data_IF_186226674157
#
_entry.id   IF_186226674157
#
_cell.length_a   1.000
_cell.length_b   1.000
_cell.length_c   1.000
_cell.angle_alpha   90.00
_cell.angle_beta   90.00
_cell.angle_gamma   90.00
#
_symmetry.space_group_name_H-M   'P 1'
#
loop_
_entity.id
_entity.type
_entity.pdbx_description
1 polymer ?
#
# COMPACT_ATOMS: atom_id res chain seq x y z
N UNK A 1 26.87 9.14 3.47
CA UNK A 1 25.70 9.97 2.29
C UNK A 1 24.49 9.42 2.88
N UNK A 2 23.48 10.35 3.28
CA UNK A 2 22.25 10.40 3.21
C UNK A 2 21.42 10.54 2.22
N UNK A 3 20.37 9.54 2.17
CA UNK A 3 19.21 9.86 0.86
C UNK A 3 17.75 9.51 1.81
N UNK A 4 16.82 10.16 1.46
CA UNK A 4 15.68 10.26 1.34
C UNK A 4 14.69 9.60 0.54
N UNK A 5 13.81 8.88 0.18
CA UNK A 5 13.53 8.40 -1.04
C UNK A 5 11.34 8.13 -0.37
N UNK A 6 10.86 8.75 -1.97
CA UNK A 6 9.49 8.25 -1.93
C UNK A 6 9.45 7.53 -3.14
N UNK A 7 8.18 6.77 -2.84
CA UNK A 7 7.69 6.09 -4.53
C UNK A 7 5.69 6.44 -4.31
N UNK A 8 6.07 6.52 -5.89
CA UNK A 8 4.77 7.46 -6.58
C UNK A 8 4.37 6.76 -7.89
N UNK A 9 3.25 6.59 -8.05
CA UNK A 9 3.07 6.78 -9.89
C UNK A 9 2.96 8.23 -10.01
N UNK A 10 2.96 8.44 -11.25
CA UNK A 10 3.15 9.37 -11.91
C UNK A 10 2.23 10.95 -11.97
N UNK A 11 0.68 10.33 -11.21
CA UNK A 11 -0.01 11.44 -10.83
C UNK A 11 0.51 11.74 -9.36
N UNK A 12 1.32 11.18 -9.08
CA UNK A 12 1.19 11.86 -7.62
C UNK A 12 2.68 12.30 -7.16
N UNK A 13 3.20 12.46 -8.17
CA UNK A 13 5.19 13.13 -8.44
C UNK A 13 3.96 14.72 -7.35
N UNK A 14 3.19 15.21 -7.84
CA UNK A 14 2.67 16.76 -6.78
C UNK A 14 3.14 16.36 -5.38
N UNK A 15 2.51 15.46 -4.58
CA UNK A 15 2.89 14.78 -3.42
C UNK A 15 4.07 14.86 -3.02
N UNK A 16 4.81 14.04 -3.29
CA UNK A 16 6.46 13.62 -3.96
C UNK A 16 7.31 15.35 -3.36
N UNK A 17 6.99 16.35 -4.51
CA UNK A 17 7.25 17.72 -4.10
C UNK A 17 7.08 18.36 -2.78
N UNK A 18 5.88 18.06 -2.39
CA UNK A 18 5.59 18.53 -1.15
C UNK A 18 6.38 17.77 0.39
N UNK A 19 6.40 16.48 -0.32
CA UNK A 19 7.39 16.10 0.83
C UNK A 19 8.83 16.33 0.64
N UNK A 20 9.42 16.33 -0.52
CA UNK A 20 10.50 16.79 -0.97
C UNK A 20 11.32 18.31 -0.42
N UNK A 21 10.04 18.87 -0.68
CA UNK A 21 10.39 20.83 0.13
C UNK A 21 9.84 20.56 1.30
N UNK A 22 9.48 19.81 2.20
CA UNK A 22 9.35 19.98 3.74
C UNK A 22 11.05 19.73 4.28
N UNK A 23 11.23 18.18 3.12
CA UNK A 23 13.10 17.52 3.89
C UNK A 23 13.93 18.81 3.65
N UNK A 24 13.99 19.38 2.43
CA UNK A 24 14.95 20.55 2.62
C UNK A 24 14.60 21.97 3.03
N UNK A 25 13.97 21.94 4.23
CA UNK A 25 13.45 22.98 5.02
C UNK A 25 14.44 22.90 6.19
N UNK A 26 14.30 21.53 6.53
CA UNK A 26 15.15 20.96 7.71
C UNK A 26 16.25 20.45 7.45
N UNK A 27 16.68 19.93 6.19
CA UNK A 27 17.82 19.38 5.65
C UNK A 27 17.98 19.48 4.53
N UNK A 28 18.59 20.26 3.94
CA UNK A 28 19.37 20.63 2.68
C UNK A 28 20.14 20.14 1.96
N UNK A 29 21.25 19.67 3.10
CA UNK A 29 22.44 18.42 2.27
C UNK A 29 21.95 17.38 2.37
N UNK A 30 20.69 16.65 2.42
CA UNK A 30 20.15 15.05 2.52
C UNK A 30 19.60 15.09 1.16
N UNK A 31 20.26 14.11 0.25
CA UNK A 31 19.22 13.62 -1.24
C UNK A 31 18.57 13.23 -1.32
N UNK A 32 17.40 13.66 -1.93
CA UNK A 32 15.85 13.80 -1.86
C UNK A 32 15.68 12.51 -3.37
N UNK A 33 14.78 11.78 -3.70
CA UNK A 33 14.92 10.93 -4.99
C UNK A 33 13.24 10.68 -4.98
N UNK A 34 12.98 10.82 -6.09
CA UNK A 34 11.58 10.12 -6.44
C UNK A 34 11.55 8.94 -7.19
N UNK A 35 11.29 8.12 -6.98
CA UNK A 35 11.48 6.59 -7.66
C UNK A 35 9.35 6.69 -8.26
N UNK A 36 9.76 6.64 -9.52
CA UNK A 36 8.50 5.66 -10.20
C UNK A 36 8.19 5.28 -10.49
N UNK A 37 7.08 4.44 -9.87
CA UNK A 37 6.52 3.22 -10.00
C UNK A 37 4.95 2.99 -11.55
N UNK A 38 5.72 3.78 -12.37
CA UNK A 38 5.15 4.04 -13.59
C UNK A 38 5.61 4.22 -14.69
N UNK A 39 5.20 4.84 -15.89
CA UNK A 39 6.07 5.10 -16.98
C UNK A 39 6.04 6.37 -17.74
N UNK A 40 7.14 6.71 -18.28
CA UNK A 40 7.12 8.34 -18.84
C UNK A 40 6.57 7.78 -20.17
N UNK A 41 5.44 9.01 -20.54
CA UNK A 41 5.22 9.30 -21.61
C UNK A 41 4.76 10.79 -22.35
N UNK A 42 4.26 11.23 -23.31
CA UNK A 42 4.07 12.68 -23.93
C UNK A 42 3.66 13.33 -23.05
N UNK A 43 3.06 13.54 -21.73
CA UNK A 43 2.39 13.62 -21.09
C UNK A 43 3.72 14.57 -19.52
N UNK A 44 4.88 13.64 -19.05
CA UNK A 44 5.45 14.03 -18.44
C UNK A 44 6.68 13.99 -18.95
N UNK A 45 7.87 14.81 -18.33
CA UNK A 45 9.28 14.44 -18.97
C UNK A 45 9.67 14.56 -17.36
N UNK A 46 10.48 13.04 -17.11
CA UNK A 46 10.90 12.85 -15.55
C UNK A 46 12.12 13.26 -15.13
N UNK A 47 13.01 14.10 -16.91
CA UNK A 47 14.28 14.72 -16.90
C UNK A 47 14.02 16.06 -16.31
N UNK A 48 12.94 16.75 -16.37
CA UNK A 48 12.12 17.97 -16.25
C UNK A 48 11.94 18.60 -14.94
N UNK A 49 11.69 17.04 -14.04
CA UNK A 49 11.26 16.94 -12.65
C UNK A 49 11.68 17.68 -11.09
N UNK A 50 11.40 18.56 -10.42
CA UNK A 50 11.98 19.45 -9.21
C UNK A 50 12.98 18.49 -8.92
N UNK A 51 12.76 17.27 -8.76
CA UNK A 51 13.86 16.70 -7.98
C UNK A 51 14.18 15.24 -8.83
N UNK A 52 14.98 14.83 -8.53
CA UNK A 52 15.74 13.35 -9.46
C UNK A 52 14.80 12.43 -9.30
N UNK A 53 14.32 11.75 -10.59
CA UNK A 53 13.74 10.93 -10.57
C UNK A 53 13.96 9.39 -11.13
N UNK A 54 13.67 8.29 -10.66
CA UNK A 54 14.19 6.66 -10.71
C UNK A 54 12.96 6.19 -11.30
N UNK A 55 12.51 5.96 -12.10
CA UNK A 55 11.95 4.84 -13.25
C UNK A 55 12.13 3.58 -12.19
N UNK A 56 11.12 2.75 -12.16
CA UNK A 56 10.97 1.43 -11.52
C UNK A 56 11.84 0.53 -12.53
N UNK A 57 12.10 0.87 -13.56
CA UNK A 57 12.73 0.12 -14.64
C UNK A 57 14.21 0.37 -14.64
N UNK A 58 15.03 0.82 -14.17
CA UNK A 58 15.91 1.29 -13.66
C UNK A 58 16.45 0.04 -12.45
N UNK A 59 15.44 -0.49 -11.37
CA UNK A 59 16.13 -0.34 -10.44
C UNK A 59 16.62 -2.15 -10.67
N UNK A 60 16.70 -2.47 -11.67
CA UNK A 60 17.37 -3.94 -11.87
C UNK A 60 16.25 -5.04 -11.45
N UNK A 61 14.96 -4.99 -11.35
CA UNK A 61 14.71 -5.70 -10.77
C UNK A 61 13.58 -6.47 -12.07
N UNK A 62 14.18 -7.92 -11.89
CA UNK A 62 13.63 -8.85 -13.43
C UNK A 62 12.40 -9.39 -13.49
N UNK A 63 11.38 -9.11 -12.74
CA UNK A 63 10.63 -9.64 -12.30
C UNK A 63 9.32 -8.55 -12.74
N UNK A 64 10.21 -6.97 -12.73
CA UNK A 64 9.18 -5.53 -12.58
C UNK A 64 7.59 -5.87 -13.42
N UNK A 65 7.69 -6.10 -14.65
CA UNK A 65 6.89 -5.85 -15.68
C UNK A 65 5.33 -7.68 -15.12
N UNK A 66 5.84 -8.02 -14.35
CA UNK A 66 5.00 -9.36 -13.69
C UNK A 66 4.58 -8.52 -12.33
N UNK A 67 5.08 -8.43 -11.46
CA UNK A 67 5.04 -7.36 -10.74
C UNK A 67 3.74 -6.06 -10.72
N UNK A 68 4.22 -5.07 -11.61
CA UNK A 68 3.40 -3.88 -12.26
C UNK A 68 2.09 -4.37 -13.05
N UNK A 69 2.01 -6.10 -13.05
CA UNK A 69 0.58 -6.43 -13.60
C UNK A 69 0.42 -7.00 -12.58
N UNK A 70 1.02 -8.44 -11.11
CA UNK A 70 0.00 -8.94 -10.58
C UNK A 70 -0.27 -8.00 -9.48
N UNK A 71 0.30 -6.95 -9.22
CA UNK A 71 0.13 -6.27 -8.51
C UNK A 71 -0.93 -5.27 -8.32
N UNK A 72 -1.56 -4.33 -7.73
CA UNK A 72 -2.22 -3.13 -7.53
C UNK A 72 -1.66 -1.94 -7.98
N UNK A 73 -2.00 -0.68 -8.01
CA UNK A 73 -1.08 0.34 -8.07
C UNK A 73 -0.42 0.40 -6.74
N UNK A 74 -1.34 0.17 -5.41
CA UNK A 74 -0.67 0.45 -4.03
C UNK A 74 0.11 -1.11 -3.68
N UNK A 75 0.10 -1.95 -3.87
CA UNK A 75 0.57 -2.96 -3.86
C UNK A 75 1.83 -3.30 -4.80
N UNK A 76 1.98 -2.06 -5.60
CA UNK A 76 3.32 -2.52 -6.35
C UNK A 76 3.74 -0.99 -5.74
N UNK A 77 3.63 -0.17 -6.02
CA UNK A 77 4.32 1.02 -5.04
C UNK A 77 5.14 0.71 -4.10
N UNK A 78 4.30 -0.26 -3.12
CA UNK A 78 4.77 -0.73 -1.66
C UNK A 78 5.73 -1.90 -1.60
N UNK A 79 6.11 -2.78 -3.06
CA UNK A 79 6.38 -4.21 -3.14
C UNK A 79 7.53 -3.19 -3.79
N UNK A 80 7.81 -2.31 -4.33
CA UNK A 80 9.36 -1.80 -4.47
C UNK A 80 10.14 -0.98 -3.80
N UNK A 81 9.55 -0.74 -2.41
CA UNK A 81 10.80 0.07 -1.25
C UNK A 81 12.30 -0.88 -1.13
N UNK A 82 11.81 -2.49 -0.50
CA UNK A 82 13.06 -3.15 -0.70
C UNK A 82 14.17 -2.83 -1.90
N UNK A 83 13.41 -2.91 -2.94
CA UNK A 83 14.15 -2.59 -4.42
C UNK A 83 15.37 -1.59 -4.41
N UNK A 84 14.69 -0.13 -3.87
CA UNK A 84 15.17 1.08 -4.09
C UNK A 84 16.22 1.38 -2.88
N UNK A 85 15.90 0.46 -1.79
CA UNK A 85 17.02 0.49 -0.94
C UNK A 85 18.12 -0.10 -1.29
N UNK A 86 17.77 -0.84 -1.91
CA UNK A 86 18.92 -2.06 -2.61
C UNK A 86 20.06 -1.17 -3.36
N UNK A 87 18.99 -0.45 -4.33
CA UNK A 87 19.64 0.46 -5.21
C UNK A 87 20.04 1.86 -4.67
N UNK A 88 19.55 2.13 -3.75
CA UNK A 88 20.86 3.58 -3.25
C UNK A 88 21.85 2.87 -2.38
N UNK A 89 21.47 1.88 -1.40
CA UNK A 89 22.91 1.19 -1.25
C UNK A 89 24.54 0.60 -1.99
N UNK A 90 23.98 0.92 -3.28
CA UNK A 90 24.58 0.36 -4.75
C UNK A 90 25.38 1.61 -5.12
N UNK A 91 24.70 2.41 -4.69
CA UNK A 91 25.25 3.93 -4.85
C UNK A 91 26.08 4.68 -4.10
N UNK A 92 26.37 3.88 -2.89
CA UNK A 92 27.02 4.77 -1.79
C UNK A 92 26.14 5.14 -0.95
N UNK A 93 24.93 5.46 -0.63
CA UNK A 93 24.38 5.53 0.58
C UNK A 93 24.27 4.91 1.96
N UNK A 94 24.27 5.03 2.92
CA UNK A 94 24.80 4.27 4.11
C UNK A 94 23.82 4.99 5.15
N UNK A 95 23.14 5.62 5.31
CA UNK A 95 21.66 5.62 5.75
C UNK A 95 20.52 6.24 4.65
N UNK A 96 19.65 5.67 4.36
CA UNK A 96 18.50 5.64 3.96
C UNK A 96 16.81 5.84 4.35
N UNK A 97 16.45 6.55 4.32
CA UNK A 97 14.58 6.52 4.70
C UNK A 97 13.69 6.88 3.84
N UNK A 98 13.05 6.01 3.91
CA UNK A 98 11.69 5.58 3.03
C UNK A 98 10.63 6.68 3.40
N UNK A 99 9.93 7.56 3.05
CA UNK A 99 8.63 8.03 3.31
C UNK A 99 7.57 7.79 2.27
N UNK A 100 6.35 7.39 2.37
CA UNK A 100 5.08 7.22 1.97
C UNK A 100 4.94 9.03 1.59
N UNK A 101 4.24 8.73 -0.03
CA UNK A 101 4.44 10.56 -0.47
C UNK A 101 3.27 11.24 -0.07
N UNK A 102 2.47 11.02 1.01
CA UNK A 102 1.44 11.68 1.56
C UNK A 102 1.88 12.60 2.89
N UNK A 103 3.32 12.50 3.14
CA UNK A 103 3.90 12.74 4.63
C UNK A 103 4.47 14.04 4.48
N UNK A 104 4.43 14.33 5.37
CA UNK A 104 4.89 16.43 5.96
C UNK A 104 5.98 15.89 7.24
N UNK A 105 6.98 16.63 6.77
CA UNK A 105 8.05 16.83 7.55
C UNK A 105 7.97 17.94 8.29
N UNK A 106 7.60 18.25 9.95
CA UNK A 106 7.74 18.86 10.23
C UNK A 106 8.76 19.72 10.81
N UNK A 107 9.83 18.61 11.57
CA UNK A 107 10.52 18.95 12.22
C UNK A 107 11.95 17.70 11.96
N UNK A 108 13.55 18.36 12.64
CA UNK A 108 14.33 17.30 11.76
C UNK A 108 14.39 16.18 12.52
N UNK A 109 14.95 15.26 11.62
CA UNK A 109 15.17 14.15 11.51
C UNK A 109 15.93 13.11 12.13
N UNK A 110 17.31 14.23 13.05
CA UNK A 110 18.67 13.83 13.47
C UNK A 110 18.19 12.57 13.85
N UNK A 111 17.57 12.59 14.56
CA UNK A 111 17.01 11.55 15.97
C UNK A 111 16.56 9.84 15.17
N UNK A 112 16.49 9.89 13.86
CA UNK A 112 15.67 8.84 12.72
C UNK A 112 17.75 8.71 12.66
N UNK A 113 18.78 9.06 12.23
CA UNK A 113 20.06 9.37 11.66
C UNK A 113 20.69 8.68 12.55
N UNK A 114 20.28 9.25 13.98
CA UNK A 114 21.41 8.91 15.09
C UNK A 114 21.28 7.74 16.02
N UNK A 115 19.90 7.07 15.64
CA UNK A 115 19.40 5.83 15.58
C UNK A 115 19.41 4.72 14.87
N UNK A 116 19.80 5.22 13.54
CA UNK A 116 20.67 4.29 12.43
C UNK A 116 22.35 4.21 13.18
N UNK A 117 22.83 5.23 13.71
CA UNK A 117 24.65 4.48 13.83
C UNK A 117 24.28 3.48 14.93
N UNK A 118 23.37 3.05 15.42
CA UNK A 118 23.41 2.25 16.54
C UNK A 118 22.72 0.90 15.86
N UNK A 119 21.50 1.34 14.97
CA UNK A 119 20.66 -0.13 14.41
C UNK A 119 20.86 -0.25 13.53
N UNK A 120 20.39 -1.24 12.49
CA UNK A 120 20.15 -1.39 11.03
C UNK A 120 18.77 -0.91 10.55
N UNK A 121 17.97 -0.81 11.10
CA UNK A 121 16.64 -0.40 11.05
C UNK A 121 15.84 0.25 11.34
N UNK A 122 15.05 1.32 11.40
CA UNK A 122 14.29 2.13 12.38
C UNK A 122 12.77 1.93 11.77
N UNK A 123 12.15 1.53 12.91
CA UNK A 123 10.27 1.60 12.46
C UNK A 123 9.43 2.10 13.31
N UNK A 124 8.47 2.70 12.57
CA UNK A 124 7.35 3.40 14.03
C UNK A 124 6.46 2.42 13.83
N UNK A 125 5.84 2.41 15.15
CA UNK A 125 4.13 1.04 15.26
C UNK A 125 3.14 2.05 14.93
N UNK A 126 1.98 1.66 14.53
CA UNK A 126 0.67 2.63 14.18
C UNK A 126 0.46 3.23 15.58
N UNK A 127 0.55 2.92 16.91
CA UNK A 127 0.24 3.59 17.98
C UNK A 127 1.38 2.57 18.79
N UNK A 128 1.59 2.99 20.51
CA UNK A 128 2.15 2.35 21.19
C UNK A 128 1.68 2.75 22.88
N UNK A 129 0.25 3.30 23.24
CA UNK A 129 -0.58 3.09 24.31
C UNK A 129 -1.40 1.71 24.25
N UNK A 130 -1.13 1.50 25.40
CA UNK A 130 -1.59 0.12 25.85
C UNK A 130 -3.57 0.96 26.69
N UNK A 131 -4.23 0.23 25.92
CA UNK A 131 -5.46 0.29 26.34
C UNK A 131 -6.13 -0.57 27.00
N UNK A 132 -7.29 -0.84 27.93
CA UNK A 132 -7.70 -2.17 28.20
C UNK A 132 -8.82 -1.82 28.04
N UNK A 133 -9.78 -0.91 27.28
CA UNK A 133 -10.75 -0.84 26.43
C UNK A 133 -10.62 0.56 25.21
N UNK A 134 -9.98 -0.02 24.38
CA UNK A 134 -9.29 0.35 22.88
C UNK A 134 -10.77 1.29 22.34
N UNK A 135 -9.82 3.12 22.30
CA UNK A 135 -10.72 3.90 21.88
C UNK A 135 -10.57 4.68 20.54
N UNK A 136 -9.99 3.57 19.81
CA UNK A 136 -9.39 4.30 18.32
C UNK A 136 -10.22 3.79 17.10
N UNK A 137 -10.24 4.44 16.15
CA UNK A 137 -10.96 4.93 15.25
C UNK A 137 -11.25 3.85 14.45
N UNK A 138 -10.26 2.67 14.27
CA UNK A 138 -10.40 1.34 13.78
C UNK A 138 -10.37 0.21 14.57
N UNK A 139 -11.52 -0.97 13.91
CA UNK A 139 -11.39 -1.98 15.18
C UNK A 139 -10.23 -2.49 15.18
N UNK A 140 -9.51 -3.43 16.01
CA UNK A 140 -8.16 -3.42 16.28
C UNK A 140 -8.02 -4.76 15.34
N UNK A 141 -8.75 -5.56 14.78
CA UNK A 141 -8.45 -6.69 13.80
C UNK A 141 -8.38 -6.03 12.10
N UNK A 142 -8.02 -4.68 12.60
CA UNK A 142 -7.71 -4.10 10.55
C UNK A 142 -5.82 -4.02 11.28
N UNK A 143 -5.94 -3.46 12.42
CA UNK A 143 -4.79 -3.44 12.51
C UNK A 143 -3.85 -4.55 12.81
N UNK A 144 -4.24 -5.77 13.22
CA UNK A 144 -3.84 -6.81 13.50
C UNK A 144 -3.57 -7.79 12.07
N UNK A 145 -4.43 -7.03 10.77
CA UNK A 145 -4.11 -7.41 9.92
C UNK A 145 -3.19 -6.61 9.16
N UNK A 146 -3.35 -5.22 9.32
CA UNK A 146 -2.48 -4.32 8.48
C UNK A 146 -1.01 -4.69 8.73
N UNK A 147 -0.42 -4.84 9.64
CA UNK A 147 0.87 -5.12 10.61
C UNK A 147 0.47 -4.37 11.51
N UNK A 148 2.13 -4.38 12.99
CA UNK A 148 1.87 -3.92 14.02
C UNK A 148 2.61 -2.56 13.78
N UNK A 149 3.20 -2.88 12.34
CA UNK A 149 4.18 -1.33 12.36
C UNK A 149 3.62 -0.56 10.85
N UNK A 150 4.01 0.63 10.88
CA UNK A 150 3.28 1.43 10.12
C UNK A 150 4.20 1.42 8.91
N UNK A 151 4.85 0.81 7.68
CA UNK A 151 5.66 1.03 6.67
C UNK A 151 5.45 3.00 6.16
N UNK A 152 4.37 3.80 6.18
CA UNK A 152 4.45 4.79 5.96
C UNK A 152 5.99 5.67 5.82
N UNK A 153 6.32 5.13 6.96
CA UNK A 153 8.17 5.53 7.21
C UNK A 153 8.74 3.93 7.38
N UNK A 154 9.74 3.93 7.07
CA UNK A 154 11.00 3.36 7.40
C UNK A 154 12.19 3.58 7.36
N UNK A 155 13.51 3.24 7.95
CA UNK A 155 15.03 3.72 7.67
C UNK A 155 15.71 2.62 7.95
N UNK A 156 16.65 2.17 7.03
CA UNK A 156 18.05 1.10 7.32
C UNK A 156 19.38 1.81 7.08
N UNK A 157 19.87 1.69 7.68
CA UNK A 157 21.83 1.54 7.04
C UNK A 157 22.06 0.29 6.66
N UNK A 158 22.93 0.87 5.77
CA UNK A 158 23.96 -0.03 4.93
C UNK A 158 24.85 -1.04 5.92
N UNK A 159 24.49 -1.33 6.36
CA UNK A 159 24.98 -2.59 7.10
C UNK A 159 24.93 -4.35 6.60
N UNK A 160 25.70 -5.19 7.47
CA UNK A 160 25.11 -6.95 6.86
C UNK A 160 24.20 -7.46 7.40
N UNK A 161 23.41 -6.74 8.63
CA UNK A 161 22.03 -7.07 9.02
C UNK A 161 20.77 -6.19 7.84
N UNK A 162 21.65 -5.37 7.90
CA UNK A 162 20.52 -4.20 6.81
C UNK A 162 21.10 -4.71 5.54
N UNK A 163 21.03 -5.14 5.05
CA UNK A 163 21.47 -6.12 3.25
C UNK A 163 20.43 -7.13 3.64
N UNK A 164 20.66 -8.02 4.28
CA UNK A 164 19.92 -8.75 5.27
C UNK A 164 18.50 -9.00 5.23
N UNK A 165 18.21 -8.22 5.37
CA UNK A 165 16.69 -7.25 6.05
C UNK A 165 16.38 -6.70 4.53
N UNK A 166 17.00 -5.95 4.09
CA UNK A 166 16.72 -5.81 2.01
C UNK A 166 16.51 -6.64 1.27
N UNK A 167 17.36 -7.70 1.14
CA UNK A 167 17.45 -9.44 0.64
C UNK A 167 15.91 -10.10 1.17
N UNK A 168 16.29 -10.22 1.83
CA UNK A 168 14.76 -11.22 2.61
C UNK A 168 13.31 -10.43 1.85
N UNK A 169 13.41 -8.97 2.46
CA UNK A 169 12.43 -8.45 1.77
C UNK A 169 12.15 -7.85 0.24
N UNK A 170 13.29 -8.01 -0.69
CA UNK A 170 12.71 -8.38 -2.17
C UNK A 170 12.33 -9.78 -2.19
N UNK A 171 13.33 -10.78 -1.91
CA UNK A 171 12.54 -11.79 -1.87
C UNK A 171 10.84 -12.16 -1.52
N UNK A 172 10.34 -11.68 -0.35
CA UNK A 172 8.81 -11.76 -0.19
C UNK A 172 8.27 -10.92 -1.05
N UNK A 173 8.28 -9.73 -1.33
CA UNK A 173 8.36 -8.62 -1.96
C UNK A 173 7.99 -9.12 -3.67
N UNK A 174 8.52 -9.75 -4.15
CA UNK A 174 8.34 -10.48 -5.19
C UNK A 174 7.40 -11.26 -5.13
N UNK A 175 7.18 -12.09 -4.14
CA UNK A 175 5.54 -12.84 -4.54
C UNK A 175 4.78 -12.60 -3.81
N UNK A 176 4.53 -11.55 -2.89
CA UNK A 176 3.46 -12.04 -1.45
C UNK A 176 3.40 -10.33 -0.66
N UNK A 177 3.50 -9.28 -1.69
CA UNK A 177 2.91 -7.85 -1.85
C UNK A 177 1.94 -7.89 -1.80
N UNK A 178 0.59 -8.61 -1.37
CA UNK A 178 -0.57 -8.12 -1.71
C UNK A 178 -1.64 -7.95 -0.14
N UNK A 179 -2.21 -7.46 -0.45
CA UNK A 179 -3.02 -7.32 0.21
C UNK A 179 -4.46 -8.27 0.41
N UNK A 180 -3.98 -9.34 1.19
CA UNK A 180 -4.80 -10.53 1.42
C UNK A 180 -5.04 -10.99 2.49
N UNK A 181 -6.80 -10.84 3.59
CA UNK A 181 -6.77 -11.27 4.67
C UNK A 181 -7.29 -12.74 4.60
N UNK A 182 -7.14 -13.23 3.33
CA UNK A 182 -7.03 -14.69 3.49
C UNK A 182 -5.84 -15.34 3.71
N UNK A 183 -4.85 -14.96 2.66
CA UNK A 183 -3.80 -15.38 3.13
C UNK A 183 -3.02 -14.62 4.31
N UNK A 184 -3.29 -14.13 5.09
CA UNK A 184 -3.02 -13.04 5.72
C UNK A 184 -1.70 -11.95 6.10
N UNK A 185 -2.11 -11.97 4.37
CA UNK A 185 -0.47 -10.80 3.95
C UNK A 185 -1.16 -9.37 3.80
N UNK A 186 -0.73 -8.36 3.98
CA UNK A 186 -0.86 -7.00 3.81
C UNK A 186 0.51 -6.04 3.53
N UNK A 187 0.20 -6.28 2.04
CA UNK A 187 1.24 -4.98 1.42
C UNK A 187 3.00 -5.78 2.00
N UNK A 188 3.79 -4.50 1.98
CA UNK A 188 4.81 -4.58 2.27
C UNK A 188 5.23 -4.78 4.00
N UNK A 189 4.31 -4.15 4.57
CA UNK A 189 4.55 -4.03 6.27
C UNK A 189 4.21 -4.72 7.11
N UNK A 190 3.23 -5.64 7.01
CA UNK A 190 2.75 -7.03 7.96
C UNK A 190 4.20 -7.72 7.86
N UNK A 191 5.39 -7.78 6.79
CA UNK A 191 6.28 -8.78 6.77
C UNK A 191 7.22 -8.03 7.59
N UNK A 192 7.27 -6.73 8.29
CA UNK A 192 8.50 -6.22 9.13
C UNK A 192 7.76 -6.51 10.66
N UNK A 193 6.68 -6.97 10.78
CA UNK A 193 6.25 -7.68 12.44
C UNK A 193 7.28 -8.62 12.57
N UNK A 194 7.85 -9.82 11.59
CA UNK A 194 8.51 -10.85 12.13
C UNK A 194 10.43 -9.90 12.27
N UNK A 195 10.20 -8.91 11.66
CA UNK A 195 11.98 -8.38 12.14
C UNK A 195 12.80 -8.23 13.19
N UNK A 196 11.64 -7.60 14.22
CA UNK A 196 12.45 -7.61 16.03
C UNK A 196 12.86 -9.06 16.38
N UNK A 197 11.97 -9.94 15.69
CA UNK A 197 12.51 -11.37 16.61
C UNK A 197 13.47 -12.35 15.84
N UNK A 198 13.78 -11.41 14.28
CA UNK A 198 15.16 -12.23 13.50
C UNK A 198 15.88 -11.04 13.71
N UNK A 199 16.36 -9.87 13.99
CA UNK A 199 16.86 -8.88 14.26
C UNK A 199 17.15 -8.04 15.42
N UNK A 200 17.75 -8.46 16.51
CA UNK A 200 18.48 -7.52 17.76
C UNK A 200 18.83 -6.01 17.43
N UNK A 201 19.41 -5.60 16.64
CA UNK A 201 19.26 -4.12 16.03
C UNK A 201 17.92 -3.65 15.11
N UNK A 202 17.07 -3.96 14.97
CA UNK A 202 16.02 -3.14 14.92
C UNK A 202 15.36 -2.28 16.14
N UNK A 203 15.09 -0.64 15.32
CA UNK A 203 14.87 -0.31 16.60
C UNK A 203 13.53 0.47 16.49
N UNK A 204 12.71 0.51 17.51
CA UNK A 204 11.08 0.70 17.26
C UNK A 204 10.78 1.98 17.84
N UNK A 205 11.19 3.21 17.15
CA UNK A 205 10.40 4.51 17.44
C UNK A 205 9.71 4.98 18.21
N UNK A 206 9.52 5.50 19.05
CA UNK A 206 8.09 5.39 19.88
C UNK A 206 7.54 6.58 20.02
N UNK A 207 8.15 7.63 20.17
CA UNK A 207 8.05 9.26 19.75
C UNK A 207 6.72 9.54 19.35
N UNK A 208 6.12 10.21 19.84
CA UNK A 208 4.29 10.88 19.61
C UNK A 208 4.77 11.58 18.28
N UNK A 209 5.81 12.43 18.23
CA UNK A 209 6.14 13.01 17.05
C UNK A 209 6.21 12.37 15.86
N UNK A 210 6.82 11.07 15.83
CA UNK A 210 6.72 10.46 14.55
C UNK A 210 5.60 9.36 14.31
N UNK A 211 5.16 10.12 12.88
CA UNK A 211 4.14 8.94 12.53
C UNK A 211 2.73 8.99 12.72
N UNK A 212 2.15 10.41 12.56
CA UNK A 212 1.14 10.41 13.69
C UNK A 212 -0.11 10.49 11.93
N UNK A 213 -1.17 10.55 12.07
CA UNK A 213 -2.33 9.93 11.53
C UNK A 213 -3.50 9.28 12.37
N UNK A 214 -4.46 9.01 11.57
CA UNK A 214 -5.73 8.44 11.45
C UNK A 214 -5.86 7.50 12.51
N UNK A 215 -4.80 6.51 12.57
CA UNK A 215 -4.73 5.16 13.60
C UNK A 215 -4.01 5.56 14.77
N UNK A 216 -3.37 6.70 15.01
CA UNK A 216 -3.08 7.14 16.20
C UNK A 216 -3.95 8.72 17.14
N UNK A 217 -5.19 9.08 16.39
CA UNK A 217 -5.55 10.03 16.71
C UNK A 217 -5.92 9.69 18.08
N UNK A 218 -6.29 8.88 18.29
CA UNK A 218 -6.87 8.90 19.76
C UNK A 218 -6.16 8.36 21.13
N UNK A 219 -4.73 8.07 20.66
CA UNK A 219 -3.90 8.40 21.54
C UNK A 219 -3.02 9.98 21.83
N UNK A 220 -2.56 10.37 20.68
CA UNK A 220 -1.89 11.26 20.06
C UNK A 220 -2.83 12.76 20.10
N UNK A 221 -3.08 13.57 20.96
CA UNK A 221 -3.36 15.02 21.01
C UNK A 221 -2.67 15.96 20.02
N UNK A 222 -3.04 16.53 18.87
CA UNK A 222 -1.95 18.39 18.72
C UNK A 222 -2.41 19.05 19.38
N UNK A 223 -1.14 20.17 19.32
CA UNK A 223 -1.52 21.34 20.44
C UNK A 223 -0.93 22.10 18.92
N UNK A 224 -0.90 23.38 18.91
CA UNK A 224 -0.19 24.14 18.39
C UNK A 224 -0.27 25.52 18.83
N UNK A 225 1.26 25.59 18.63
CA UNK A 225 1.79 27.10 19.27
C UNK A 225 2.68 27.98 18.66
N UNK A 226 2.33 29.37 18.28
CA UNK A 226 3.04 29.84 17.76
C UNK A 226 3.76 29.52 16.01
N UNK A 227 2.94 28.68 15.74
CA UNK A 227 3.05 27.76 14.08
C UNK A 227 4.24 26.91 14.54
N UNK A 228 3.91 26.05 15.51
CA UNK A 228 5.05 24.93 15.98
C UNK A 228 3.72 24.21 16.30
N UNK A 229 4.24 23.02 15.86
CA UNK A 229 3.56 21.79 16.27
C UNK A 229 4.28 20.87 17.25
N UNK A 230 3.33 20.39 18.52
CA UNK A 230 3.71 19.77 19.22
C UNK A 230 2.42 18.43 20.18
N UNK A 231 3.08 17.52 20.18
CA UNK A 231 2.13 16.37 20.45
C UNK A 231 2.34 15.90 21.78
N UNK A 232 0.84 15.58 22.65
CA UNK A 232 0.68 15.26 24.12
C UNK A 232 -0.10 13.63 23.86
N UNK A 233 0.47 12.74 24.89
CA UNK A 233 -0.49 11.70 24.92
C UNK A 233 -1.64 11.76 25.67
N UNK A 234 -3.06 11.69 25.16
CA UNK A 234 -4.21 12.33 25.62
C UNK A 234 -4.91 11.15 26.54
N UNK A 235 -4.04 9.89 26.19
CA UNK A 235 -4.67 9.03 27.33
C UNK A 235 -3.99 8.85 28.37
N UNK A 236 -2.84 8.95 28.89
CA UNK A 236 -1.76 8.64 29.72
C UNK A 236 -1.39 10.05 30.31
N UNK A 237 -1.79 11.06 29.72
CA UNK A 237 -1.15 12.26 30.05
C UNK A 237 0.75 12.46 29.87
N UNK A 238 1.44 12.91 28.85
CA UNK A 238 2.94 13.28 28.80
C UNK A 238 3.05 14.54 28.68
N UNK A 239 4.69 14.72 28.84
CA UNK A 239 5.40 16.25 28.30
C UNK A 239 4.99 16.35 26.72
N UNK A 240 4.73 17.18 26.32
CA UNK A 240 5.17 17.44 24.64
C UNK A 240 6.19 17.72 24.24
N UNK A 241 5.96 16.92 23.05
CA UNK A 241 6.81 16.17 22.52
C UNK A 241 7.06 17.29 21.18
N UNK A 242 8.32 17.54 20.13
CA UNK A 242 7.68 18.09 18.59
C UNK A 242 6.80 16.91 17.48
N UNK A 243 6.34 17.99 16.94
CA UNK A 243 6.10 16.95 15.94
C UNK A 243 6.78 16.93 14.67
N UNK A 244 7.05 15.76 14.38
CA UNK A 244 8.68 15.31 13.70
C UNK A 244 7.74 15.25 11.82
N UNK A 245 6.97 13.96 11.91
CA UNK A 245 6.35 14.22 10.62
C UNK A 245 4.16 13.58 10.89
N UNK A 246 4.01 13.98 10.07
CA UNK A 246 2.40 13.55 9.87
C UNK A 246 2.39 12.71 8.63
N UNK A 247 1.64 12.20 8.43
CA UNK A 247 1.44 11.31 7.49
C UNK A 247 -0.32 11.28 6.99
N UNK A 248 -0.29 12.17 6.06
CA UNK A 248 -2.03 12.27 5.99
C UNK A 248 -2.81 11.27 5.04
N UNK A 249 -2.74 10.31 5.64
CA UNK A 249 -3.11 8.60 5.35
C UNK A 249 -5.03 8.67 5.41
N UNK A 250 -5.27 8.45 4.21
CA UNK A 250 -7.08 8.32 4.16
C UNK A 250 -7.84 9.83 3.59
N UNK A 251 -6.95 10.59 3.26
CA UNK A 251 -7.03 12.10 3.15
C UNK A 251 -7.72 11.99 1.60
N UNK A 252 -8.30 12.43 0.98
CA UNK A 252 -8.92 12.69 -0.02
C UNK A 252 -8.08 14.10 -0.89
N UNK A 253 -7.02 13.43 -1.69
CA UNK A 253 -6.41 14.94 -2.19
C UNK A 253 -6.90 15.37 -3.29
N UNK A 254 -7.53 14.48 -4.05
CA UNK A 254 -8.53 15.58 -5.60
C UNK A 254 -9.31 16.56 -5.01
N UNK A 255 -9.95 16.57 -3.25
CA UNK A 255 -11.03 17.38 -2.91
C UNK A 255 -10.34 18.79 -1.94
N UNK A 256 -9.19 18.87 -2.55
CA UNK A 256 -8.27 19.40 -1.33
C UNK A 256 -8.87 20.87 -1.23
N UNK A 257 -9.22 21.54 -1.89
CA UNK A 257 -9.94 23.07 -1.80
C UNK A 257 -11.44 22.62 -1.20
N UNK A 258 -11.75 21.61 -0.63
CA UNK A 258 -12.80 21.50 0.01
C UNK A 258 -12.88 20.64 1.69
N UNK A 259 -12.39 21.49 2.83
CA UNK A 259 -11.81 20.86 4.01
C UNK A 259 -12.40 19.63 4.44
N UNK A 260 -13.60 19.96 4.14
CA UNK A 260 -15.06 18.78 4.60
C UNK A 260 -15.05 17.82 4.26
N UNK A 261 -14.77 17.65 3.10
CA UNK A 261 -14.65 16.13 2.03
C UNK A 261 -13.38 15.97 1.89
N UNK A 262 -12.12 16.37 2.17
CA UNK A 262 -10.77 16.32 2.17
C UNK A 262 -10.37 15.35 3.18
N UNK A 263 -10.80 15.86 4.50
CA UNK A 263 -10.91 15.31 5.56
C UNK A 263 -11.34 13.97 5.27
N UNK A 264 -10.85 12.85 5.94
CA UNK A 264 -11.71 11.68 6.41
C UNK A 264 -12.86 11.53 7.22
N UNK A 265 -13.75 11.31 6.56
CA UNK A 265 -15.33 11.15 7.65
C UNK A 265 -14.83 10.90 9.41
N UNK A 266 -13.87 10.36 9.83
CA UNK A 266 -13.31 9.89 11.36
C UNK A 266 -12.84 11.49 12.09
N UNK A 267 -12.17 12.41 10.83
CA UNK A 267 -12.41 13.52 11.58
C UNK A 267 -12.02 14.20 12.43
N UNK A 268 -14.29 14.01 12.24
CA UNK A 268 -15.54 14.74 13.03
C UNK A 268 -14.85 14.16 14.59
N UNK A 269 -14.54 13.16 15.46
CA UNK A 269 -13.92 12.87 16.89
C UNK A 269 -12.69 14.01 16.98
N UNK A 270 -12.12 14.46 16.28
CA UNK A 270 -10.70 15.03 16.50
C UNK A 270 -10.65 16.58 15.81
N UNK A 271 -10.66 17.57 16.62
CA UNK A 271 -10.50 19.19 16.04
C UNK A 271 -9.85 19.57 15.80
N UNK A 272 -8.60 19.10 16.93
CA UNK A 272 -7.34 19.34 17.13
C UNK A 272 -6.38 19.02 15.91
N UNK A 273 -6.98 18.31 14.54
CA UNK A 273 -6.38 17.83 13.63
C UNK A 273 -6.64 18.50 12.67
N UNK A 274 -7.65 19.36 12.47
CA UNK A 274 -7.89 20.66 11.43
C UNK A 274 -7.18 21.73 10.86
N UNK A 275 -6.41 22.43 11.86
CA UNK A 275 -5.12 23.11 11.39
C UNK A 275 -4.12 22.69 10.49
N UNK A 276 -3.57 21.55 10.51
CA UNK A 276 -2.40 20.45 10.26
C UNK A 276 -3.14 20.51 8.91
N UNK A 277 -4.56 20.08 8.96
CA UNK A 277 -5.64 19.35 7.89
C UNK A 277 -5.78 20.76 6.66
N UNK A 278 -5.96 22.04 7.41
CA UNK A 278 -5.76 23.06 5.86
C UNK A 278 -4.72 23.34 5.68
N UNK A 279 -3.59 23.26 6.75
CA UNK A 279 -2.28 23.83 5.85
C UNK A 279 -1.76 23.02 4.79
N UNK A 280 -1.92 21.29 4.95
CA UNK A 280 -1.73 20.37 4.05
C UNK A 280 -2.38 20.72 2.42
N UNK A 281 -3.78 20.79 2.88
CA UNK A 281 -4.78 21.41 1.63
C UNK A 281 -4.29 22.29 0.92
N UNK A 282 -3.80 23.39 1.86
CA UNK A 282 -3.24 24.94 0.77
C UNK A 282 -1.71 24.14 -0.01
N UNK A 283 -0.98 23.66 0.69
CA UNK A 283 -0.25 23.20 -0.38
C UNK A 283 -0.21 22.40 -1.59
N UNK A 284 -1.62 21.38 -1.49
CA UNK A 284 -1.72 20.66 -2.17
C UNK A 284 -2.49 21.23 -3.20
N UNK A 285 -3.23 22.41 -3.40
CA UNK A 285 -4.02 23.42 -4.06
C UNK A 285 -2.83 23.95 -4.89
N UNK A 286 -1.84 24.87 -3.90
CA UNK A 286 -0.51 25.14 -4.90
C UNK A 286 -0.03 24.09 -5.45
N UNK A 287 0.05 23.28 -5.23
CA UNK A 287 0.77 22.58 -6.47
C UNK A 287 -0.08 21.65 -7.64
N UNK A 288 -1.62 22.19 -7.64
CA UNK A 288 -2.16 21.66 -8.92
C UNK A 288 -2.96 19.88 -8.34
N UNK A 289 -2.64 19.52 -7.15
CA UNK A 289 -2.85 18.14 -7.52
C UNK A 289 -4.22 17.55 -8.11
N UNK A 290 -5.08 18.01 -7.94
CA UNK A 290 -6.45 17.21 -8.55
C UNK A 290 -6.46 17.65 -9.97
N UNK A 291 -5.67 18.44 -10.70
CA UNK A 291 -5.27 18.35 -11.87
C UNK A 291 -4.39 17.86 -12.63
N UNK A 292 -3.47 17.00 -11.84
CA UNK A 292 -2.43 16.32 -12.29
C UNK A 292 -3.33 15.05 -12.00
N UNK A 293 -4.11 14.49 -10.97
CA UNK A 293 -4.41 13.60 -10.64
C UNK A 293 -5.76 12.94 -11.60
N UNK A 294 -6.09 14.12 -11.99
CA UNK A 294 -7.35 13.85 -13.20
C UNK A 294 -6.24 14.18 -14.72
N UNK A 295 -5.07 14.32 -15.27
CA UNK A 295 -4.53 14.32 -16.72
C UNK A 295 -3.86 13.42 -16.70
N UNK A 296 -3.35 13.01 -15.68
CA UNK A 296 -2.22 11.76 -15.99
C UNK A 296 -2.71 10.04 -15.25
N UNK A 297 -2.75 9.61 -16.31
CA UNK A 297 -3.45 8.15 -15.98
C UNK A 297 -2.57 7.02 -15.34
N UNK A 298 -2.50 6.19 -15.05
CA UNK A 298 -1.19 5.31 -14.19
C UNK A 298 -1.12 4.08 -15.27
N UNK A 299 -0.75 3.58 -16.13
CA UNK A 299 0.19 3.65 -17.48
C UNK A 299 0.07 1.67 -16.97
N UNK A 300 -0.28 1.49 -16.15
CA UNK A 300 -0.27 -0.11 -15.37
C UNK A 300 -1.62 -0.30 -15.44
N UNK A 301 -2.47 0.19 -15.22
CA UNK A 301 -3.83 0.22 -15.07
C UNK A 301 -5.02 -0.36 -16.67
N UNK A 302 -3.91 -0.61 -17.49
CA UNK A 302 -4.54 -0.87 -18.94
C UNK A 302 -3.72 -1.90 -19.66
N UNK A 303 -4.13 -2.80 -20.61
CA UNK A 303 -3.31 -3.32 -21.32
C UNK A 303 -2.86 -2.78 -22.57
N UNK A 304 -1.67 -3.13 -23.32
CA UNK A 304 -0.94 -1.97 -24.67
C UNK A 304 -2.31 -1.37 -25.57
N UNK A 305 -3.59 -2.13 -25.56
CA UNK A 305 -4.32 -1.38 -26.49
C UNK A 305 -5.26 -0.79 -25.63
N UNK A 306 -5.23 -0.42 -24.48
CA UNK A 306 -6.32 0.73 -23.54
C UNK A 306 -7.46 0.07 -23.07
N UNK A 307 -7.46 -1.59 -22.88
CA UNK A 307 -8.45 -2.17 -22.21
C UNK A 307 -8.55 -2.30 -21.05
N UNK A 308 -9.07 -1.85 -19.94
CA UNK A 308 -8.78 -1.97 -18.47
C UNK A 308 -8.47 -3.05 -17.66
N UNK A 309 -7.81 -3.18 -16.93
CA UNK A 309 -7.12 -4.33 -15.99
C UNK A 309 -8.05 -3.85 -14.49
N UNK A 310 -8.86 -5.15 -14.29
CA UNK A 310 -9.32 -4.87 -12.97
C UNK A 310 -8.46 -5.59 -12.15
N UNK A 311 -8.70 -5.70 -10.66
CA UNK A 311 -8.12 -6.32 -9.43
C UNK A 311 -8.27 -7.60 -10.13
N UNK A 312 -10.10 -8.29 -9.93
CA UNK A 312 -9.94 -9.88 -10.68
C UNK A 312 -8.72 -10.17 -11.68
N UNK A 313 -8.65 -9.84 -12.72
CA UNK A 313 -7.61 -10.15 -13.54
C UNK A 313 -6.61 -10.16 -12.84
N UNK A 314 -5.89 -9.02 -12.58
CA UNK A 314 -4.56 -9.16 -11.39
C UNK A 314 -4.47 -10.41 -10.48
N UNK A 315 -5.32 -10.58 -9.68
CA UNK A 315 -5.47 -11.75 -8.95
C UNK A 315 -5.70 -13.19 -10.11
N UNK A 316 -6.61 -13.20 -10.97
CA UNK A 316 -6.66 -14.15 -11.70
C UNK A 316 -5.50 -14.53 -11.98
N UNK A 317 -4.26 -13.66 -12.29
CA UNK A 317 -2.93 -13.69 -13.42
C UNK A 317 -1.80 -14.53 -12.37
N UNK A 318 -2.47 -13.89 -11.14
CA UNK A 318 -1.72 -14.79 -10.03
C UNK A 318 -1.71 -16.08 -10.19
N UNK A 319 -2.59 -16.49 -9.85
CA UNK A 319 -3.19 -18.04 -10.18
C UNK A 319 -2.53 -18.66 -11.49
N UNK A 320 -2.62 -17.87 -12.77
CA UNK A 320 -2.15 -18.52 -13.68
C UNK A 320 -0.62 -18.77 -14.06
N UNK A 321 -0.16 -17.59 -13.46
CA UNK A 321 1.45 -17.43 -12.89
C UNK A 321 1.93 -19.12 -12.31
N UNK A 322 1.42 -19.46 -10.97
CA UNK A 322 1.08 -20.20 -9.92
C UNK A 322 1.72 -21.93 -10.49
N UNK A 323 0.90 -22.00 -11.52
CA UNK A 323 0.51 -23.22 -12.55
C UNK A 323 1.40 -23.50 -13.84
N UNK A 324 2.59 -22.27 -14.14
CA UNK A 324 2.70 -21.98 -15.00
C UNK A 324 1.76 -21.95 -16.58
N UNK A 325 1.15 -21.33 -16.41
CA UNK A 325 -0.01 -21.31 -17.79
C UNK A 325 0.49 -20.34 -18.34
N UNK A 326 1.38 -18.92 -17.54
CA UNK A 326 1.64 -17.82 -18.61
C UNK A 326 3.09 -18.14 -19.29
N UNK A 327 3.48 -17.28 -20.17
CA UNK A 327 4.89 -17.50 -20.89
C UNK A 327 4.83 -16.37 -21.37
N UNK A 328 4.12 -15.40 -21.55
CA UNK A 328 4.22 -13.93 -22.63
C UNK A 328 4.19 -12.98 -21.43
N UNK A 329 4.52 -11.53 -21.94
CA UNK A 329 4.64 -10.52 -21.57
C UNK A 329 2.68 -10.32 -20.76
N UNK A 330 2.77 -9.97 -19.61
CA UNK A 330 0.77 -10.30 -19.35
C UNK A 330 -0.03 -8.77 -19.80
N UNK A 331 0.78 -7.70 -20.00
CA UNK A 331 0.07 -6.72 -20.65
C UNK A 331 0.26 -6.42 -22.21
N UNK A 332 0.70 -7.73 -23.21
CA UNK A 332 0.29 -7.61 -24.61
C UNK A 332 -0.62 -8.29 -24.96
N UNK A 333 -1.47 -7.63 -26.48
CA UNK A 333 -2.63 -7.90 -26.80
C UNK A 333 -2.71 -8.62 -28.01
N UNK A 334 -1.69 -8.39 -28.48
CA UNK A 334 -0.93 -9.04 -30.25
C UNK A 334 -0.91 -9.97 -30.23
N UNK A 335 -0.20 -10.62 -29.42
CA UNK A 335 -0.05 -12.44 -29.76
C UNK A 335 -1.08 -13.12 -29.21
N UNK A 336 -1.61 -14.63 -30.35
CA UNK A 336 -3.06 -15.06 -29.61
C UNK A 336 -3.18 -15.95 -28.64
N UNK A 337 -1.35 -16.14 -28.34
CA UNK A 337 -1.86 -17.03 -26.78
C UNK A 337 -0.99 -15.75 -25.51
N UNK A 338 -1.32 -14.20 -25.84
CA UNK A 338 -1.87 -13.42 -24.37
C UNK A 338 -2.24 -13.54 -23.63
N UNK A 339 -2.34 -13.12 -22.45
CA UNK A 339 -2.88 -13.45 -21.31
C UNK A 339 -4.49 -12.57 -21.44
N UNK A 340 -4.19 -10.84 -22.54
CA UNK A 340 -5.79 -10.68 -22.98
C UNK A 340 -6.63 -11.48 -23.69
N UNK A 341 -5.56 -12.14 -24.94
CA UNK A 341 -6.87 -12.79 -25.78
C UNK A 341 -6.90 -14.12 -25.15
N UNK A 342 -6.64 -14.88 -23.89
CA UNK A 342 -6.92 -15.58 -23.00
C UNK A 342 -8.06 -15.43 -22.17
N UNK A 343 -8.08 -14.15 -21.53
CA UNK A 343 -9.32 -13.50 -21.25
C UNK A 343 -10.37 -13.08 -22.22
N UNK A 344 -10.09 -12.39 -23.30
CA UNK A 344 -11.21 -12.74 -24.36
C UNK A 344 -11.73 -13.40 -24.90
N UNK A 345 -11.10 -14.46 -25.28
CA UNK A 345 -11.96 -16.06 -25.58
C UNK A 345 -12.90 -16.51 -24.54
N UNK A 346 -12.43 -16.28 -23.64
CA UNK A 346 -13.44 -16.96 -21.88
C UNK A 346 -14.50 -15.74 -21.57
N UNK A 347 -14.43 -14.46 -22.60
CA UNK A 347 -15.92 -13.69 -22.29
C UNK A 347 -15.07 -12.75 -20.24
N UNK A 348 -14.00 -12.87 -20.19
CA UNK A 348 -13.27 -12.42 -18.90
C UNK A 348 -13.05 -10.78 -19.24
N UNK A 349 -13.12 -10.18 -20.00
CA UNK A 349 -12.57 -8.65 -20.21
C UNK A 349 -14.22 -7.72 -20.42
N UNK A 350 -14.31 -7.41 -19.01
CA UNK A 350 -15.13 -5.77 -18.63
C UNK A 350 -14.81 -4.76 -19.69
N UNK A 351 -15.49 -4.35 -19.85
CA UNK A 351 -15.79 -2.37 -20.86
C UNK A 351 -15.92 -1.34 -19.92
N UNK A 352 -15.75 -1.63 -18.54
CA UNK A 352 -15.57 -0.56 -17.66
C UNK A 352 -14.75 -0.39 -16.33
N UNK A 353 -13.79 0.77 -16.18
CA UNK A 353 -12.63 0.90 -15.35
C UNK A 353 -13.27 1.02 -14.07
N UNK A 354 -14.15 1.15 -13.88
CA UNK A 354 -15.21 1.39 -12.51
C UNK A 354 -15.15 0.37 -12.00
N UNK A 355 -15.02 -1.00 -11.96
CA UNK A 355 -15.48 -2.08 -11.72
C UNK A 355 -14.95 -2.44 -10.05
N UNK A 356 -13.49 -1.60 -9.54
CA UNK A 356 -12.90 -2.16 -8.35
C UNK A 356 -13.33 -1.10 -7.52
N UNK A 357 -13.98 -0.08 -8.22
CA UNK A 357 -14.61 1.75 -7.21
C UNK A 357 -15.74 0.68 -6.21
N UNK A 358 -16.56 -0.41 -6.76
CA UNK A 358 -18.09 -0.48 -6.67
C UNK A 358 -17.62 -1.36 -5.47
N UNK A 359 -18.56 -1.19 -4.47
CA UNK A 359 -19.10 -1.92 -3.09
C UNK A 359 -20.33 -1.82 -2.51
N UNK A 360 -20.78 -2.06 -0.99
CA UNK A 360 -21.89 -2.27 -0.78
C UNK A 360 -22.97 -1.05 -0.77
N UNK A 361 -21.83 0.00 -0.12
CA UNK A 361 -22.31 1.52 -0.15
C UNK A 361 -22.74 2.07 -1.66
N UNK A 362 -22.30 1.86 -2.71
CA UNK A 362 -21.85 2.51 -3.93
C UNK A 362 -22.78 1.79 -5.13
N UNK A 363 -23.41 0.29 -4.80
CA UNK A 363 -23.81 -0.49 -6.20
C UNK A 363 -25.24 -0.71 -6.03
N UNK A 364 -25.66 0.08 -6.93
CA UNK A 364 -27.26 0.30 -7.48
C UNK A 364 -28.16 -1.05 -7.21
N UNK A 365 -28.98 -1.15 -6.43
CA UNK A 365 -29.95 -1.93 -5.78
C UNK A 365 -29.03 -3.08 -5.09
N UNK A 366 -28.38 -3.06 -4.33
CA UNK A 366 -27.88 -3.89 -3.44
C UNK A 366 -28.28 -4.70 -2.31
N UNK A 367 -29.14 -3.84 -1.75
CA UNK A 367 -30.06 -4.69 -0.74
C UNK A 367 -30.95 -5.36 -1.43
N UNK A 368 -31.28 -5.05 -2.89
CA UNK A 368 -32.33 -5.78 -3.20
C UNK A 368 -31.73 -7.36 -3.69
N UNK A 369 -30.77 -7.11 -4.58
CA UNK A 369 -29.60 -8.61 -4.91
C UNK A 369 -29.33 -8.99 -3.56
N UNK A 370 -29.10 -8.68 -2.76
CA UNK A 370 -28.50 -9.22 -1.04
C UNK A 370 -29.78 -10.57 -0.74
N UNK A 371 -30.84 -9.65 -0.74
CA UNK A 371 -32.25 -10.42 -0.29
C UNK A 371 -32.67 -11.72 -1.37
N UNK A 372 -32.23 -11.19 -2.74
CA UNK A 372 -32.09 -12.47 -3.78
C UNK A 372 -31.35 -13.53 -3.53
N UNK A 373 -30.05 -13.32 -2.71
CA UNK A 373 -29.06 -14.30 -2.61
C UNK A 373 -29.35 -14.72 -1.30
N UNK A 374 -30.02 -14.06 -0.46
CA UNK A 374 -30.14 -14.84 1.01
C UNK A 374 -31.82 -16.04 0.66
N UNK A 375 -32.85 -15.96 -0.62
CA UNK A 375 -33.33 -16.38 -0.74
C UNK A 375 -32.84 -17.79 -1.65
N UNK A 376 -32.09 -17.66 -2.54
CA UNK A 376 -31.06 -18.56 -3.26
C UNK A 376 -30.69 -19.22 -1.89
N UNK A 377 -29.94 -18.91 -0.74
CA UNK A 377 -28.97 -19.62 0.24
C UNK A 377 -29.90 -20.38 0.92
N UNK A 378 -31.33 -19.72 1.71
CA UNK A 378 -32.58 -20.62 1.98
C UNK A 378 -33.16 -21.85 1.33
N UNK A 379 -33.10 -21.80 0.16
CA UNK A 379 -33.28 -23.14 -1.07
C UNK A 379 -32.29 -23.98 -1.00
N UNK A 380 -31.27 -23.68 -1.05
CA UNK A 380 -29.97 -24.44 -1.05
C UNK A 380 -29.97 -25.65 0.31
N UNK A 381 -29.86 -24.54 1.61
CA UNK A 381 -30.18 -24.95 2.55
C UNK A 381 -31.13 -26.20 2.66
N UNK A 382 -32.19 -25.64 2.08
CA UNK A 382 -33.76 -26.83 2.77
C UNK A 382 -33.29 -27.78 1.41
N UNK A 383 -32.69 -27.36 0.37
CA UNK A 383 -32.32 -29.04 -0.48
C UNK A 383 -31.28 -30.00 0.18
N UNK A 384 -29.95 -29.21 0.89
CA UNK A 384 -28.98 -29.94 1.28
C UNK A 384 -29.02 -30.56 2.65
N UNK A 385 -29.65 -29.98 3.46
CA UNK A 385 -29.76 -29.76 4.89
C UNK A 385 -29.12 -28.95 5.99
N UNK A 386 -28.62 -28.74 6.96
CA UNK A 386 -27.75 -27.60 7.67
C UNK A 386 -26.20 -28.30 7.14
N UNK A 387 -26.34 -29.19 7.80
CA UNK A 387 -24.53 -30.09 7.99
C UNK A 387 -23.99 -29.81 6.59
N UNK A 388 -24.66 -30.02 5.38
CA UNK A 388 -24.07 -29.87 4.35
C UNK A 388 -23.44 -28.16 3.97
N UNK A 389 -25.27 -27.79 3.98
CA UNK A 389 -24.96 -25.91 4.14
C UNK A 389 -23.97 -25.30 5.02
N UNK A 390 -23.76 -25.42 6.43
CA UNK A 390 -22.50 -24.94 6.97
C UNK A 390 -20.86 -25.64 6.21
N UNK A 391 -21.02 -26.72 6.22
CA UNK A 391 -19.55 -26.95 5.39
C UNK A 391 -19.78 -26.48 4.13
N UNK A 392 -20.76 -26.25 3.15
CA UNK A 392 -20.77 -25.39 1.74
C UNK A 392 -20.37 -23.89 2.63
N UNK A 393 -20.72 -23.17 3.20
CA UNK A 393 -20.39 -22.17 4.00
C UNK A 393 -18.58 -22.12 4.13
N UNK A 394 -18.31 -22.84 5.15
CA UNK A 394 -17.12 -22.86 5.21
C UNK A 394 -15.94 -23.18 4.07
N UNK A 395 -16.30 -23.43 2.41
CA UNK A 395 -15.52 -23.85 1.24
C UNK A 395 -16.12 -22.10 1.06
N UNK A 396 -17.31 -21.65 0.63
CA UNK A 396 -17.32 -20.69 0.15
C UNK A 396 -16.63 -19.34 0.15
N UNK A 397 -16.43 -19.38 1.36
CA UNK A 397 -15.08 -17.92 2.07
C UNK A 397 -13.39 -18.39 0.80
N UNK A 398 -13.25 -19.34 -0.06
CA UNK A 398 -12.07 -19.41 -0.09
C UNK A 398 -12.33 -19.52 -1.94
N UNK A 399 -13.81 -20.41 -1.92
CA UNK A 399 -13.98 -20.63 -3.38
C UNK A 399 -14.56 -19.13 -3.99
N UNK A 400 -14.97 -18.23 -3.57
CA UNK A 400 -15.51 -16.83 -4.52
C UNK A 400 -13.96 -15.89 -4.71
N UNK A 401 -13.33 -16.54 -3.91
CA UNK A 401 -11.28 -16.14 -4.75
C UNK A 401 -11.48 -16.05 -6.41
N UNK A 402 -10.73 -15.23 -6.49
CA UNK A 402 -10.65 -14.91 -8.21
C UNK A 402 -9.48 -16.00 -8.49
N UNK A 403 -8.78 -16.37 -7.60
CA UNK A 403 -7.92 -17.05 -7.53
C UNK A 403 -8.25 -18.52 -7.97
N UNK A 404 -9.60 -18.53 -7.16
CA UNK A 404 -10.13 -20.38 -7.49
C UNK A 404 -11.09 -20.48 -8.25
N UNK A 405 -10.94 -18.68 -9.26
CA UNK A 405 -12.33 -18.92 -10.17
C UNK A 405 -11.72 -19.24 -11.89
N UNK A 406 -10.26 -19.96 -11.92
CA UNK A 406 -9.35 -20.06 -13.11
C UNK A 406 -10.54 -21.22 -13.54
N UNK A 407 -11.19 -22.37 -13.42
CA UNK A 407 -11.96 -22.74 -13.96
C UNK A 407 -12.64 -22.37 -15.27
N UNK A 408 -12.90 -21.14 -14.97
CA UNK A 408 -13.57 -20.26 -16.15
C UNK A 408 -12.55 -20.20 -17.23
N UNK A 409 -11.62 -20.70 -17.51
CA UNK A 409 -10.57 -21.23 -18.65
C UNK A 409 -11.18 -22.34 -19.26
N UNK A 410 -11.63 -22.05 -20.52
CA UNK A 410 -12.04 -23.61 -21.12
C UNK A 410 -11.20 -24.21 -20.91
N UNK A 411 -10.02 -23.99 -21.89
CA UNK A 411 -8.16 -24.63 -21.57
C UNK A 411 -8.20 -25.42 -20.31
N UNK A 412 -8.35 -24.66 -19.28
CA UNK A 412 -7.61 -25.15 -17.85
C UNK A 412 -8.90 -26.09 -17.23
N UNK A 413 -9.76 -26.09 -18.02
CA UNK A 413 -11.08 -26.10 -16.70
C UNK A 413 -11.00 -27.51 -15.92
N UNK A 414 -10.39 -28.84 -16.36
CA UNK A 414 -10.12 -29.73 -15.71
C UNK A 414 -8.21 -30.14 -14.86
N UNK A 415 -7.59 -28.91 -15.00
CA UNK A 415 -6.50 -28.64 -14.91
C UNK A 415 -5.73 -28.41 -13.20
N UNK A 416 -6.59 -27.72 -13.06
CA UNK A 416 -6.64 -26.52 -11.92
C UNK A 416 -7.08 -27.07 -10.63
N UNK A 417 -6.41 -27.55 -9.51
CA UNK A 417 -6.82 -27.98 -7.76
C UNK A 417 -7.41 -26.22 -7.35
N UNK A 418 -8.18 -26.90 -6.57
CA UNK A 418 -9.28 -26.20 -5.82
C UNK A 418 -7.68 -25.81 -4.63
N UNK A 419 -7.31 -24.59 -4.57
CA UNK A 419 -6.26 -24.04 -3.79
C UNK A 419 -7.20 -23.50 -2.41
N UNK A 420 -6.06 -24.36 -1.18
CA UNK A 420 -6.90 -24.08 -0.06
C UNK A 420 -5.47 -23.89 0.48
N UNK A 421 -4.78 -22.29 1.05
CA UNK A 421 -4.25 -22.19 1.86
C UNK A 421 -3.47 -23.10 2.82
N UNK A 422 -4.39 -23.99 3.57
CA UNK A 422 -4.00 -24.75 4.14
C UNK A 422 -3.98 -26.34 4.21
N UNK A 423 -4.12 -26.71 2.52
CA UNK A 423 -3.52 -27.86 2.00
C UNK A 423 -2.02 -28.08 1.67
N UNK A 424 -1.53 -27.10 1.57
CA UNK A 424 -0.14 -27.49 1.43
C UNK A 424 0.39 -28.18 2.70
N UNK A 425 0.09 -27.89 3.66
CA UNK A 425 0.16 -27.96 5.34
C UNK A 425 0.63 -30.08 4.93
N UNK A 426 -0.38 -30.72 4.32
CA UNK A 426 -0.26 -32.19 4.27
C UNK A 426 -0.13 -33.19 3.35
N UNK A 427 0.66 -32.17 2.40
CA UNK A 427 0.74 -33.81 0.70
C UNK A 427 1.83 -34.01 1.06
N UNK A 428 2.69 -34.01 1.84
CA UNK A 428 4.47 -34.51 2.17
C UNK A 428 4.62 -35.12 3.66
N UNK A 429 3.32 -35.30 4.08
CA UNK A 429 3.63 -35.75 5.68
C UNK A 429 3.10 -37.46 5.63
#
# INVERSE_FOLDING_TARGET
MQAVFTIVAKNYIPLANILGDSLRQHHPDITFIIVVADREDDLIDFSKQRYPIIAAENLGITQLTEMAFKYNVTEFCTALKPFCFRFLFNKGYKQVIYFDPDIYIFDKLDGVFSNLQVSSMVLTPHYNTIEENYTGLFREGNILFAGIFNLGFCALKYSDNGLKIVNWWCNRLTEQCYADRTDGLHVDQKWTDFLPMYFNDVYIEKGLGYNMAVWNWHERQLIERNGQYFIINRIKGSSEEPLIFYHFSNYHFKEASALGKFMPIQAKRFNDINHVSQFYADLLIKENIASQLAKLAYSYASFDNGTPIAQFHRRFYRRLIEIGEIRSSPFETVSSTSYHNLLKRNRLLGTSSNLDKLNESNFEGFDHKLKLLNRIAKLIKFIIGFEKYALLCKFMYRYVRAENQAFLIEEHQDRLPFVNENRYINTHL
#
